data_IF_396800315966
#
_entry.id   IF_396800315966
#
_cell.length_a   1.000
_cell.length_b   1.000
_cell.length_c   1.000
_cell.angle_alpha   90.00
_cell.angle_beta   90.00
_cell.angle_gamma   90.00
#
_symmetry.space_group_name_H-M   'P 1'
#
loop_
_entity.id
_entity.type
_entity.pdbx_description
1 polymer ?
#
# COMPACT_ATOMS: atom_id res chain seq x y z
N UNK A 1 4.49 -28.68 4.64
CA UNK A 1 4.49 -27.86 3.66
C UNK A 1 4.54 -26.51 3.97
N UNK A 2 3.57 -25.98 4.57
CA UNK A 2 3.50 -24.31 5.21
C UNK A 2 4.71 -24.34 6.23
N UNK A 3 4.64 -25.15 6.98
CA UNK A 3 5.52 -24.83 8.32
C UNK A 3 7.08 -24.97 8.29
N UNK A 4 7.60 -25.84 7.39
CA UNK A 4 9.03 -25.88 6.16
C UNK A 4 9.32 -24.68 5.82
N UNK A 5 8.16 -24.04 4.79
CA UNK A 5 8.46 -22.68 3.86
C UNK A 5 8.68 -21.49 5.03
N UNK A 6 7.87 -21.56 6.33
CA UNK A 6 8.03 -20.18 7.57
C UNK A 6 9.47 -20.77 7.46
N UNK A 7 10.02 -21.69 7.76
CA UNK A 7 11.05 -22.37 8.99
C UNK A 7 12.34 -21.62 7.75
N UNK A 8 12.05 -22.31 7.23
CA UNK A 8 13.33 -21.59 5.84
C UNK A 8 13.51 -19.91 5.29
N UNK A 9 11.88 -19.58 5.14
CA UNK A 9 12.23 -17.91 5.16
C UNK A 9 12.55 -17.15 5.95
N UNK A 10 12.46 -17.56 7.23
CA UNK A 10 12.65 -16.97 8.50
C UNK A 10 14.19 -17.28 8.92
N UNK A 11 14.91 -18.27 8.21
CA UNK A 11 16.09 -18.61 8.63
C UNK A 11 17.15 -17.86 7.81
N UNK A 12 16.41 -17.69 6.40
CA UNK A 12 16.92 -16.58 5.16
C UNK A 12 16.90 -15.10 5.48
N UNK A 13 15.88 -14.78 6.12
CA UNK A 13 15.63 -13.58 6.41
C UNK A 13 16.73 -12.57 7.83
N UNK A 14 16.99 -14.05 8.69
CA UNK A 14 17.37 -13.75 9.67
C UNK A 14 19.26 -13.84 9.37
N UNK A 15 19.12 -14.24 7.62
CA UNK A 15 20.86 -14.12 7.83
C UNK A 15 20.90 -12.93 6.67
N UNK A 16 20.06 -12.48 5.97
CA UNK A 16 20.02 -11.07 5.20
C UNK A 16 19.60 -10.01 5.79
N UNK A 17 19.02 -9.78 7.51
CA UNK A 17 18.10 -9.06 7.33
C UNK A 17 18.72 -7.63 7.61
N UNK A 18 19.78 -7.28 7.54
CA UNK A 18 20.67 -5.74 7.25
C UNK A 18 19.77 -5.41 6.01
N UNK A 19 20.31 -5.93 4.45
CA UNK A 19 20.15 -6.09 3.50
C UNK A 19 18.80 -5.67 3.15
N UNK A 20 17.92 -6.46 3.60
CA UNK A 20 16.17 -6.38 3.32
C UNK A 20 15.88 -4.92 4.18
N UNK A 21 16.86 -4.73 5.25
CA UNK A 21 15.95 -3.25 5.94
C UNK A 21 16.81 -2.28 5.42
N UNK A 22 18.02 -2.33 4.76
CA UNK A 22 18.51 -1.29 4.15
C UNK A 22 17.77 -0.79 2.80
N UNK A 23 17.44 -2.04 1.84
CA UNK A 23 16.62 -1.64 1.19
C UNK A 23 14.99 -1.27 1.15
N UNK A 24 14.59 -1.74 2.02
CA UNK A 24 13.58 -0.80 2.51
C UNK A 24 13.63 0.61 3.39
N UNK A 25 14.68 0.84 3.82
CA UNK A 25 14.84 2.18 4.37
C UNK A 25 15.12 3.31 2.94
N UNK A 26 15.69 2.96 2.23
CA UNK A 26 16.07 3.47 0.82
C UNK A 26 14.82 3.48 0.11
N UNK A 27 13.94 3.08 -0.33
CA UNK A 27 12.41 3.20 -1.08
C UNK A 27 11.57 3.80 -0.58
N UNK A 28 11.79 3.94 1.22
CA UNK A 28 10.81 4.48 2.31
C UNK A 28 11.47 5.83 2.03
N UNK A 29 12.54 6.09 1.93
CA UNK A 29 13.12 7.60 1.94
C UNK A 29 12.48 7.80 0.04
N UNK A 30 12.73 7.38 -0.34
CA UNK A 30 12.60 7.72 -2.12
C UNK A 30 11.02 8.23 -2.06
N UNK A 31 10.31 7.46 -1.10
CA UNK A 31 8.45 7.14 -0.92
C UNK A 31 8.27 8.89 -0.14
N UNK A 32 9.12 9.41 0.41
CA UNK A 32 8.57 10.47 1.27
C UNK A 32 9.50 11.29 0.51
N UNK A 33 10.42 11.68 -0.07
CA UNK A 33 11.10 12.51 -0.91
C UNK A 33 9.79 12.80 -1.96
N UNK A 34 9.27 11.98 -2.66
CA UNK A 34 8.27 11.78 -3.44
C UNK A 34 6.66 12.45 -2.96
N UNK A 35 6.39 11.95 -2.17
CA UNK A 35 5.35 12.05 -1.77
C UNK A 35 5.07 13.43 -1.04
N UNK A 36 6.01 13.66 -0.27
CA UNK A 36 6.01 14.56 1.15
C UNK A 36 5.86 16.28 -0.03
N UNK A 37 6.30 16.40 -1.10
CA UNK A 37 6.12 17.59 -1.71
C UNK A 37 4.75 17.32 -2.62
N UNK A 38 4.77 16.31 -2.78
CA UNK A 38 3.25 16.23 -3.82
C UNK A 38 1.89 16.47 -3.23
N UNK A 39 2.19 15.80 -1.53
CA UNK A 39 1.01 16.42 -0.96
C UNK A 39 0.75 17.90 -0.40
N UNK A 40 1.94 18.17 -0.20
CA UNK A 40 2.59 19.80 0.03
C UNK A 40 1.55 20.67 -0.80
N UNK A 41 2.16 20.46 -2.13
CA UNK A 41 1.94 21.04 -3.46
C UNK A 41 0.20 20.77 -3.54
N UNK A 42 -0.60 19.67 -3.24
CA UNK A 42 -2.05 18.98 -3.28
C UNK A 42 -2.58 20.39 -2.14
N UNK A 43 -1.83 19.94 -1.00
CA UNK A 43 -2.85 21.07 0.26
C UNK A 43 -2.71 21.96 -0.27
N UNK A 44 -1.49 23.23 -1.09
CA UNK A 44 -1.81 24.44 -1.04
C UNK A 44 -2.66 24.70 -2.43
N UNK A 45 -2.52 23.63 -3.39
CA UNK A 45 -3.53 23.87 -4.44
C UNK A 45 -4.77 23.77 -3.85
N UNK A 46 -5.56 22.93 -2.70
CA UNK A 46 -6.97 22.76 -2.49
C UNK A 46 -7.22 24.17 -1.18
N UNK A 47 -6.03 24.96 -0.69
CA UNK A 47 -6.15 26.30 -0.42
C UNK A 47 -6.44 26.95 -0.65
N UNK A 48 -5.94 27.22 -2.11
CA UNK A 48 -6.01 28.58 -3.11
C UNK A 48 -7.45 28.18 -3.52
N UNK A 49 -7.95 27.04 -4.12
CA UNK A 49 -8.94 26.70 -4.66
C UNK A 49 -10.33 26.87 -3.35
N UNK A 50 -9.94 26.70 -2.11
CA UNK A 50 -11.63 26.87 -1.25
C UNK A 50 -11.22 28.34 -0.72
N UNK A 51 -10.25 28.96 -1.06
CA UNK A 51 -10.48 30.83 -0.76
C UNK A 51 -10.74 30.72 0.97
N UNK A 52 -9.95 29.76 1.51
CA UNK A 52 -10.56 29.66 2.91
C UNK A 52 -8.70 29.46 3.86
N UNK A 53 -8.72 29.82 5.12
CA UNK A 53 -7.29 29.74 5.35
C UNK A 53 -6.85 28.90 5.89
N UNK A 54 -8.22 27.53 5.87
CA UNK A 54 -7.76 25.65 6.57
C UNK A 54 -8.86 25.50 5.80
N UNK A 55 -8.50 24.08 5.36
CA UNK A 55 -9.46 22.97 4.74
C UNK A 55 -9.90 22.02 5.65
N UNK A 56 -11.45 21.93 5.61
CA UNK A 56 -12.28 21.56 6.37
C UNK A 56 -12.26 19.69 6.17
N UNK A 57 -12.41 18.97 6.63
CA UNK A 57 -12.79 17.66 6.28
C UNK A 57 -13.66 17.30 4.93
N UNK A 58 -14.85 18.30 4.95
CA UNK A 58 -15.98 18.14 4.54
C UNK A 58 -15.29 18.37 2.80
N UNK A 59 -14.39 19.74 2.47
CA UNK A 59 -13.59 20.31 1.48
C UNK A 59 -12.44 19.12 0.91
N UNK A 60 -12.21 18.31 1.77
CA UNK A 60 -11.18 17.15 1.19
C UNK A 60 -11.92 15.91 0.35
N UNK A 61 -13.46 15.75 1.27
CA UNK A 61 -14.05 14.61 0.72
C UNK A 61 -14.77 14.98 -0.56
N UNK A 62 -15.07 16.25 -0.55
CA UNK A 62 -16.02 16.91 -1.87
C UNK A 62 -14.34 16.82 -2.50
N UNK A 63 -13.93 17.40 -2.86
CA UNK A 63 -12.46 16.88 -3.69
C UNK A 63 -12.01 15.86 -3.94
N UNK A 64 -12.48 14.64 -3.62
CA UNK A 64 -12.04 13.63 -3.48
C UNK A 64 -12.62 12.73 -3.93
N UNK A 65 -14.20 12.97 -4.24
CA UNK A 65 -15.29 12.71 -4.65
C UNK A 65 -15.12 13.08 -6.16
N UNK A 66 -14.46 14.56 -6.32
CA UNK A 66 -14.71 15.41 -7.91
C UNK A 66 -13.53 14.56 -8.89
N UNK A 67 -13.94 14.40 -9.84
CA UNK A 67 -12.91 14.00 -10.93
C UNK A 67 -11.62 14.40 -11.26
N UNK A 68 -11.30 15.67 -10.40
CA UNK A 68 -10.26 16.22 -10.63
C UNK A 68 -8.91 15.65 -9.15
N UNK A 69 -9.78 15.37 -7.86
CA UNK A 69 -9.87 14.20 -6.86
C UNK A 69 -9.61 13.01 -7.41
N UNK A 70 -10.41 12.13 -7.97
CA UNK A 70 -10.08 11.15 -8.37
C UNK A 70 -8.90 10.81 -9.15
N UNK A 71 -8.60 11.80 -9.86
CA UNK A 71 -7.44 11.89 -11.19
C UNK A 71 -5.91 11.66 -10.14
N UNK A 72 -5.87 12.81 -9.20
CA UNK A 72 -5.03 12.71 -8.21
C UNK A 72 -4.66 11.49 -7.46
N UNK A 73 -5.94 11.02 -6.77
CA UNK A 73 -5.91 9.53 -5.63
C UNK A 73 -5.46 8.66 -6.30
N UNK A 74 -5.80 8.13 -7.96
CA UNK A 74 -5.54 7.15 -9.31
C UNK A 74 -3.61 7.87 -9.16
N UNK A 75 -3.58 8.63 -8.98
CA UNK A 75 -1.78 8.80 -9.47
C UNK A 75 -0.96 8.60 -8.56
N UNK A 76 -1.63 9.23 -7.30
CA UNK A 76 -0.60 8.97 -5.74
C UNK A 76 -0.70 7.62 -5.85
N UNK A 77 -1.93 6.60 -6.25
CA UNK A 77 -1.63 5.02 -5.95
C UNK A 77 -1.27 4.09 -7.07
N UNK A 78 -0.84 4.99 -7.99
CA UNK A 78 0.42 4.59 -9.49
C UNK A 78 1.53 4.77 -9.30
N UNK A 79 1.99 6.07 -8.54
CA UNK A 79 3.11 6.41 -7.64
C UNK A 79 3.55 4.84 -6.93
N UNK A 80 2.64 4.95 -5.69
CA UNK A 80 3.27 3.67 -4.78
C UNK A 80 2.90 2.55 -5.41
N UNK A 81 1.93 2.17 -6.09
CA UNK A 81 2.90 0.55 -6.92
C UNK A 81 3.90 0.53 -7.65
N UNK A 82 4.49 1.49 -8.45
CA UNK A 82 5.81 1.57 -8.75
C UNK A 82 6.64 1.75 -7.78
N UNK A 83 6.75 2.46 -6.72
CA UNK A 83 8.06 2.89 -5.92
C UNK A 83 8.27 1.00 -4.84
N UNK A 84 6.36 0.54 -4.58
CA UNK A 84 6.38 -1.10 -4.12
C UNK A 84 7.30 -2.01 -5.55
N UNK A 85 7.10 -2.00 -6.72
CA UNK A 85 7.19 -3.11 -7.88
C UNK A 85 8.49 -2.98 -7.61
N UNK A 86 9.62 -1.74 -7.63
CA UNK A 86 11.17 -1.40 -7.58
C UNK A 86 11.65 -2.23 -6.10
N UNK A 87 11.00 -1.59 -4.95
CA UNK A 87 11.50 -2.35 -3.76
C UNK A 87 11.07 -3.71 -3.81
N UNK A 88 10.13 -4.35 -4.35
CA UNK A 88 9.89 -5.91 -4.27
C UNK A 88 11.09 -6.48 -5.38
N UNK A 89 11.23 -5.98 -6.90
CA UNK A 89 12.35 -6.38 -7.38
C UNK A 89 13.74 -6.32 -6.88
N UNK A 90 14.01 -5.16 -5.73
CA UNK A 90 14.83 -5.14 -5.15
C UNK A 90 15.88 -6.37 -4.00
N UNK A 91 14.05 -6.68 -3.20
CA UNK A 91 14.21 -7.50 -2.48
C UNK A 91 14.07 -9.68 -3.29
N UNK A 92 13.34 -9.29 -4.20
CA UNK A 92 13.42 -10.75 -4.69
C UNK A 92 14.79 -10.79 -5.36
N UNK A 93 16.16 -9.68 -5.65
CA UNK A 93 17.07 -10.03 -6.06
C UNK A 93 17.49 -10.33 -4.94
N UNK A 94 18.04 -10.07 -3.83
CA UNK A 94 18.22 -10.74 -2.34
C UNK A 94 18.36 -11.76 -2.07
N UNK A 95 17.52 -12.42 -2.51
CA UNK A 95 16.49 -13.59 -2.56
C UNK A 95 17.46 -14.39 -3.11
N UNK A 96 17.06 -14.16 -4.23
CA UNK A 96 17.53 -15.04 -5.94
C UNK A 96 19.51 -15.20 -5.22
N UNK A 97 19.79 -14.13 -4.77
CA UNK A 97 21.08 -14.20 -4.73
C UNK A 97 21.20 -14.99 -3.31
N UNK A 98 21.07 -15.06 -2.26
CA UNK A 98 20.73 -16.05 -0.86
C UNK A 98 20.68 -17.05 -1.46
N UNK A 99 19.79 -17.70 -2.68
CA UNK A 99 19.15 -19.20 -2.93
C UNK A 99 20.40 -19.55 -3.66
N UNK A 100 20.94 -18.70 -4.61
CA UNK A 100 22.14 -19.26 -5.14
C UNK A 100 23.80 -19.22 -4.54
N UNK A 101 23.18 -19.39 -3.12
CA UNK A 101 24.77 -19.16 -2.55
C UNK A 101 25.50 -17.99 -2.20
N UNK A 102 25.00 -17.01 -2.68
CA UNK A 102 25.77 -15.71 -3.05
C UNK A 102 25.76 -14.94 -1.76
N UNK A 103 26.25 -14.03 -1.80
CA UNK A 103 26.07 -13.21 -0.96
C UNK A 103 25.20 -12.01 -1.00
N UNK A 104 24.28 -11.42 -0.65
CA UNK A 104 23.19 -10.71 -1.06
C UNK A 104 23.80 -9.01 -0.76
N UNK A 105 24.15 -8.07 -1.85
CA UNK A 105 24.67 -6.87 -1.50
C UNK A 105 23.58 -5.98 -1.90
N UNK A 106 23.30 -5.11 -0.95
CA UNK A 106 21.99 -3.87 -1.18
C UNK A 106 22.35 -3.01 -2.79
N UNK A 107 23.57 -2.70 -3.09
CA UNK A 107 24.11 -1.74 -4.07
C UNK A 107 23.19 -2.72 -5.39
N UNK A 108 23.84 -4.25 -5.53
CA UNK A 108 23.98 -4.66 -6.49
C UNK A 108 21.94 -5.04 -6.81
N UNK A 109 21.51 -5.22 -5.53
CA UNK A 109 19.78 -5.56 -5.70
C UNK A 109 19.69 -4.21 -6.72
N UNK A 110 19.86 -3.01 -5.76
CA UNK A 110 19.24 -2.02 -6.13
C UNK A 110 19.33 -1.49 -7.71
N UNK A 111 20.38 -1.90 -8.09
CA UNK A 111 21.22 -1.63 -9.24
C UNK A 111 20.72 -2.88 -10.26
N UNK A 112 20.26 -4.03 -9.46
CA UNK A 112 19.09 -5.02 -10.80
C UNK A 112 17.76 -4.34 -10.96
N UNK A 113 17.15 -3.49 -10.02
CA UNK A 113 15.87 -3.10 -10.20
C UNK A 113 16.05 -1.53 -11.12
N UNK A 114 17.26 -1.13 -11.10
CA UNK A 114 17.48 0.08 -11.84
C UNK A 114 17.99 -0.16 -13.25
N UNK A 115 18.41 -1.38 -13.74
CA UNK A 115 18.60 -1.89 -14.68
C UNK A 115 17.02 -2.23 -15.64
N UNK A 116 16.24 -2.25 -14.76
CA UNK A 116 14.62 -3.22 -15.11
C UNK A 116 14.09 -2.34 -14.99
N UNK A 117 14.22 -0.60 -15.29
CA UNK A 117 13.29 0.15 -14.39
C UNK A 117 11.85 0.25 -15.63
N UNK A 118 12.46 0.00 -17.17
CA UNK A 118 11.41 0.02 -18.26
C UNK A 118 10.28 -1.10 -18.18
N UNK A 119 11.05 -2.49 -17.81
CA UNK A 119 10.29 -3.30 -17.77
C UNK A 119 9.29 -3.87 -16.19
N UNK A 120 9.61 -2.70 -15.10
CA UNK A 120 9.26 -2.69 -14.01
C UNK A 120 8.20 -1.90 -14.12
N UNK A 121 8.37 -0.40 -14.61
CA UNK A 121 7.19 0.31 -15.08
C UNK A 121 5.91 0.10 -16.06
N UNK A 122 6.48 -0.61 -16.79
CA UNK A 122 5.38 -1.51 -17.60
C UNK A 122 4.47 -2.19 -17.19
N UNK A 123 5.43 -2.96 -16.45
CA UNK A 123 4.21 -3.89 -15.16
C UNK A 123 3.15 -3.06 -14.36
N UNK A 124 4.02 -2.48 -13.78
CA UNK A 124 3.16 -1.55 -12.70
C UNK A 124 2.24 -0.87 -13.23
N UNK A 125 2.30 -0.08 -14.48
CA UNK A 125 1.44 0.24 -15.29
C UNK A 125 0.22 -0.56 -15.77
N UNK A 126 0.55 -1.79 -15.93
CA UNK A 126 -0.74 -2.80 -16.05
C UNK A 126 -1.02 -3.03 -15.35
N UNK A 127 -0.53 -2.99 -13.94
CA UNK A 127 -1.30 -3.73 -12.62
C UNK A 127 -1.99 -2.53 -12.12
N UNK A 128 -1.67 -1.16 -12.39
CA UNK A 128 -2.72 -0.26 -12.18
C UNK A 128 -3.66 -0.37 -13.07
N UNK A 129 -4.12 -0.58 -14.01
CA UNK A 129 -4.83 -0.57 -14.83
C UNK A 129 -6.34 -1.91 -14.52
N UNK A 130 -5.15 -2.79 -14.46
CA UNK A 130 -6.04 -4.13 -13.97
C UNK A 130 -6.93 -3.95 -12.74
N UNK A 131 -5.79 -3.14 -11.53
CA UNK A 131 -6.80 -2.82 -10.39
C UNK A 131 -7.94 -1.91 -10.52
N UNK A 132 -7.73 -0.56 -11.71
CA UNK A 132 -8.97 -0.05 -12.16
C UNK A 132 -9.68 -0.26 -12.51
N UNK A 133 -9.69 -1.36 -13.37
CA UNK A 133 -10.69 -2.19 -14.05
C UNK A 133 -11.69 -2.77 -12.81
N UNK A 134 -10.70 -3.49 -12.27
CA UNK A 134 -11.47 -4.27 -11.33
C UNK A 134 -11.88 -3.93 -9.51
N UNK A 135 -11.65 -2.88 -9.47
CA UNK A 135 -12.37 -1.74 -8.67
C UNK A 135 -13.78 -0.75 -9.06
N UNK A 136 -13.41 -0.35 -10.57
CA UNK A 136 -14.47 0.79 -11.00
C UNK A 136 -15.79 -0.27 -10.67
N UNK A 137 -16.03 -0.39 -11.40
CA UNK A 137 -17.60 -1.44 -11.25
C UNK A 137 -18.30 -1.24 -9.87
N UNK A 138 -17.61 -1.90 -9.03
CA UNK A 138 -17.90 -1.83 -7.29
C UNK A 138 -18.24 -0.37 -6.86
N UNK A 139 -16.73 0.56 -6.86
CA UNK A 139 -17.41 1.79 -6.56
C UNK A 139 -18.40 2.69 -7.31
N UNK A 140 -18.71 2.14 -8.57
CA UNK A 140 -20.21 2.29 -9.45
C UNK A 140 -21.18 2.23 -9.08
N UNK A 141 -21.36 0.80 -8.41
CA UNK A 141 -22.47 0.57 -7.80
C UNK A 141 -22.47 0.97 -6.35
N UNK A 142 -21.36 1.08 -5.83
CA UNK A 142 -21.51 1.93 -4.84
C UNK A 142 -21.92 3.31 -4.46
N UNK A 143 -21.55 4.27 -5.40
CA UNK A 143 -21.91 5.55 -5.82
C UNK A 143 -23.46 5.48 -6.11
N UNK A 144 -24.10 4.71 -6.71
CA UNK A 144 -25.59 4.33 -7.18
C UNK A 144 -26.23 4.31 -5.86
N UNK A 145 -25.81 3.14 -4.64
CA UNK A 145 -26.19 2.58 -3.60
C UNK A 145 -26.50 4.00 -2.55
N UNK A 146 -25.16 5.00 -2.59
CA UNK A 146 -25.13 6.01 -1.32
C UNK A 146 -25.92 7.22 -2.17
N UNK A 147 -25.93 7.08 -3.68
CA UNK A 147 -27.12 8.28 -4.14
C UNK A 147 -28.57 7.88 -3.81
N UNK A 148 -29.14 6.72 -3.89
CA UNK A 148 -30.68 6.59 -3.54
C UNK A 148 -30.71 6.37 -2.06
N UNK A 149 -29.57 5.63 -1.06
CA UNK A 149 -30.21 6.23 -0.13
C UNK A 149 -29.94 6.95 0.86
N UNK A 150 -28.84 8.12 0.67
CA UNK A 150 -28.41 9.44 1.79
C UNK A 150 -28.33 10.75 0.72
N UNK A 151 -29.02 10.73 0.05
CA UNK A 151 -28.81 11.80 -1.22
C UNK A 151 -29.45 13.53 -0.41
N UNK A 152 -30.36 12.59 0.31
CA UNK A 152 -31.73 13.23 0.76
C UNK A 152 -31.54 14.86 1.65
N UNK A 153 -30.66 14.53 2.57
CA UNK A 153 -30.22 15.27 3.77
C UNK A 153 -28.09 15.22 3.56
N UNK A 154 -27.64 16.76 4.59
CA UNK A 154 -26.78 16.83 4.57
C UNK A 154 -25.73 15.23 5.36
N UNK A 155 -24.63 15.30 5.05
CA UNK A 155 -23.77 13.83 5.89
C UNK A 155 -23.99 14.02 7.47
N UNK A 156 -23.94 15.20 7.99
CA UNK A 156 -24.06 15.77 9.37
C UNK A 156 -25.03 15.24 9.88
N UNK A 157 -26.58 15.13 8.92
CA UNK A 157 -27.98 14.92 9.47
C UNK A 157 -27.94 13.65 9.47
N UNK A 158 -26.77 12.83 8.87
CA UNK A 158 -26.74 10.69 8.92
C UNK A 158 -26.30 10.28 9.79
N UNK A 159 -25.16 11.50 10.20
CA UNK A 159 -24.21 10.84 11.23
C UNK A 159 -24.27 11.28 12.78
N UNK A 160 -25.32 12.52 12.71
CA UNK A 160 -26.21 12.75 14.02
C UNK A 160 -27.42 12.01 14.66
N UNK A 161 -28.30 11.84 13.78
CA UNK A 161 -29.55 11.11 13.82
C UNK A 161 -29.55 9.64 13.41
N UNK A 162 -28.67 9.13 12.03
CA UNK A 162 -28.39 8.02 11.91
C UNK A 162 -29.60 7.00 11.96
N UNK A 163 -30.62 7.14 10.45
CA UNK A 163 -31.82 7.37 10.17
C UNK A 163 -31.71 5.71 9.97
N UNK A 164 -32.48 4.99 9.36
CA UNK A 164 -32.59 3.68 9.23
C UNK A 164 -31.92 3.61 7.76
N UNK A 165 -32.20 4.54 6.94
CA UNK A 165 -31.46 4.64 5.18
C UNK A 165 -29.86 5.18 5.64
N UNK A 166 -29.58 5.30 6.57
CA UNK A 166 -27.62 5.23 6.88
C UNK A 166 -27.93 4.25 7.53
N UNK A 167 -28.16 2.86 8.23
CA UNK A 167 -27.70 1.88 7.97
C UNK A 167 -27.57 1.03 6.82
N UNK A 168 -28.86 1.00 6.00
CA UNK A 168 -29.23 0.54 4.96
C UNK A 168 -27.88 0.87 3.81
N UNK A 169 -27.62 2.17 3.93
CA UNK A 169 -26.51 2.58 2.75
C UNK A 169 -25.44 1.85 3.68
N UNK A 170 -24.85 2.16 5.64
CA UNK A 170 -23.56 1.92 5.34
C UNK A 170 -23.40 0.11 5.32
N UNK A 171 -24.88 -0.57 5.59
CA UNK A 171 -24.51 -1.88 5.09
C UNK A 171 -24.01 -2.39 3.75
N UNK A 172 -25.53 -1.55 3.09
CA UNK A 172 -24.75 -2.06 1.37
C UNK A 172 -23.42 -1.07 0.36
N UNK A 173 -22.91 -0.69 1.17
CA UNK A 173 -21.79 0.05 0.79
C UNK A 173 -20.58 -1.00 1.88
N UNK A 174 -20.94 -1.08 2.76
CA UNK A 174 -19.85 -2.06 3.87
C UNK A 174 -19.77 -3.37 2.79
N UNK A 175 -20.67 -4.28 2.25
CA UNK A 175 -21.24 -5.25 1.81
C UNK A 175 -20.04 -4.84 0.51
N UNK A 176 -20.43 -4.34 -0.52
CA UNK A 176 -19.65 -3.98 -1.78
C UNK A 176 -18.24 -3.47 -1.40
N UNK A 177 -18.27 -3.16 -0.40
CA UNK A 177 -16.37 -3.08 -0.06
C UNK A 177 -15.91 -4.11 0.23
N UNK A 178 -16.75 -5.04 1.11
CA UNK A 178 -16.30 -7.01 1.52
C UNK A 178 -15.88 -7.24 0.06
N UNK A 179 -16.73 -7.38 -0.56
CA UNK A 179 -17.03 -8.12 -1.93
C UNK A 179 -16.01 -7.94 -2.81
N UNK A 180 -15.44 -6.80 -3.23
CA UNK A 180 -14.95 -6.00 -3.88
C UNK A 180 -13.16 -6.19 -3.14
N UNK A 181 -13.02 -5.99 -2.08
CA UNK A 181 -11.77 -6.07 -0.86
C UNK A 181 -11.18 -7.87 -0.92
N UNK A 182 -12.66 -8.81 -0.88
CA UNK A 182 -12.08 -10.25 -1.43
C UNK A 182 -11.32 -10.57 -2.83
N UNK A 183 -12.56 -9.38 -4.17
CA UNK A 183 -11.79 -9.82 -5.41
C UNK A 183 -10.51 -9.46 -5.36
N UNK A 184 -10.05 -8.50 -5.35
CA UNK A 184 -8.87 -8.23 -5.00
C UNK A 184 -8.07 -9.02 -4.70
N UNK A 185 -8.24 -9.17 -3.58
CA UNK A 185 -6.99 -10.55 -2.73
C UNK A 185 -7.06 -11.30 -3.60
N UNK A 186 -8.24 -12.18 -4.43
CA UNK A 186 -8.04 -13.22 -5.24
C UNK A 186 -7.35 -12.44 -6.16
N UNK A 187 -7.26 -11.85 -7.19
CA UNK A 187 -6.88 -11.32 -8.56
C UNK A 187 -5.40 -11.18 -7.77
N UNK A 188 -4.77 -10.43 -6.52
CA UNK A 188 -3.64 -10.42 -6.11
C UNK A 188 -2.79 -11.67 -5.60
N UNK A 189 -3.32 -12.27 -5.31
CA UNK A 189 -2.80 -13.97 -5.30
C UNK A 189 -2.69 -14.57 -6.95
N UNK A 190 -3.50 -14.49 -7.71
CA UNK A 190 -3.50 -14.98 -9.20
C UNK A 190 -2.17 -14.33 -9.88
N UNK A 191 -1.93 -12.52 -9.77
CA UNK A 191 -1.01 -11.85 -9.75
C UNK A 191 0.20 -12.57 -9.19
N UNK A 192 0.51 -12.67 -8.04
CA UNK A 192 1.79 -12.91 -7.06
C UNK A 192 2.97 -13.06 -7.91
N UNK A 193 2.89 -13.83 -9.01
CA UNK A 193 4.24 -14.47 -9.66
C UNK A 193 4.59 -13.59 -11.04
N UNK A 194 3.33 -12.09 -10.93
CA UNK A 194 3.63 -11.67 -12.64
C UNK A 194 5.24 -11.20 -12.70
N UNK A 195 5.19 -10.06 -11.41
CA UNK A 195 6.68 -9.65 -11.09
C UNK A 195 7.96 -10.70 -11.11
N UNK A 196 7.70 -11.67 -10.52
CA UNK A 196 9.09 -12.36 -11.05
C UNK A 196 9.17 -12.81 -12.16
N UNK A 197 8.28 -13.14 -13.00
CA UNK A 197 8.18 -13.90 -14.37
C UNK A 197 8.79 -12.72 -15.32
N UNK A 198 8.31 -11.33 -15.40
CA UNK A 198 9.02 -10.22 -16.09
C UNK A 198 10.68 -10.15 -15.57
N UNK A 199 10.82 -10.47 -14.20
CA UNK A 199 12.51 -9.96 -13.97
C UNK A 199 12.88 -11.38 -14.30
N UNK A 200 13.06 -12.35 -13.73
CA UNK A 200 13.87 -13.39 -13.77
C UNK A 200 13.61 -14.44 -15.01
N UNK A 201 12.36 -14.07 -15.99
CA UNK A 201 11.95 -15.64 -17.20
C UNK A 201 11.77 -14.38 -18.13
N UNK A 202 12.33 -13.10 -17.97
CA UNK A 202 12.23 -12.01 -19.33
C UNK A 202 10.97 -12.17 -20.11
N UNK A 203 9.62 -12.18 -19.37
CA UNK A 203 8.56 -12.28 -20.04
C UNK A 203 7.66 -10.90 -20.49
N UNK A 204 7.27 -10.76 -21.36
CA UNK A 204 6.87 -9.46 -21.82
C UNK A 204 5.60 -9.20 -20.67
N UNK A 205 5.62 -7.84 -19.89
CA UNK A 205 4.96 -7.78 -18.83
C UNK A 205 3.30 -7.70 -18.86
N UNK A 206 2.63 -7.68 -20.45
CA UNK A 206 1.55 -8.03 -20.83
C UNK A 206 0.93 -9.42 -20.78
N UNK A 207 1.59 -10.73 -21.13
CA UNK A 207 1.79 -11.96 -20.97
C UNK A 207 1.81 -12.44 -19.83
N UNK A 208 2.35 -11.94 -18.24
CA UNK A 208 2.84 -12.19 -17.08
C UNK A 208 1.59 -12.39 -15.89
N UNK A 209 0.82 -11.50 -16.22
CA UNK A 209 -0.27 -11.70 -15.60
C UNK A 209 -0.91 -13.48 -16.38
N UNK A 210 -1.31 -13.05 -17.05
CA UNK A 210 -2.21 -14.57 -17.92
C UNK A 210 -1.19 -16.22 -16.95
N UNK A 211 0.09 -15.72 -17.38
CA UNK A 211 1.02 -16.57 -17.18
C UNK A 211 0.84 -16.88 -15.51
N UNK A 212 1.22 -15.75 -14.71
CA UNK A 212 0.80 -16.04 -13.55
C UNK A 212 -0.47 -16.94 -12.98
N UNK A 213 -1.40 -16.27 -13.52
CA UNK A 213 -2.81 -17.13 -12.77
C UNK A 213 -2.85 -18.21 -13.38
N UNK A 214 -2.02 -19.40 -14.26
CA UNK A 214 -2.12 -20.55 -14.32
C UNK A 214 -1.07 -21.03 -13.78
N UNK A 215 0.06 -20.51 -13.69
CA UNK A 215 0.93 -21.08 -12.46
C UNK A 215 0.74 -21.13 -11.20
N UNK A 216 -0.31 -20.01 -10.63
CA UNK A 216 -1.04 -20.34 -9.35
C UNK A 216 -2.27 -21.00 -9.35
N UNK A 217 -3.05 -21.31 -10.49
CA UNK A 217 -4.06 -21.97 -10.37
C UNK A 217 -4.25 -23.09 -8.70
N UNK A 218 -3.28 -24.03 -8.92
CA UNK A 218 -3.63 -25.23 -8.32
C UNK A 218 -2.56 -24.56 -6.82
N UNK A 219 -1.63 -23.40 -6.44
CA UNK A 219 -1.43 -23.22 -5.22
C UNK A 219 -2.08 -22.13 -4.54
N UNK A 220 -3.20 -21.11 -4.93
CA UNK A 220 -3.66 -20.07 -4.17
C UNK A 220 -3.71 -20.25 -3.16
N UNK A 221 -4.29 -21.34 -2.66
CA UNK A 221 -4.87 -21.77 -0.77
C UNK A 221 -3.40 -21.47 -0.16
N UNK A 222 -2.29 -22.18 -0.81
CA UNK A 222 -0.73 -21.83 0.00
C UNK A 222 -0.18 -20.29 -0.21
N UNK A 223 -0.73 -19.58 -1.27
CA UNK A 223 -0.37 -18.01 -1.52
C UNK A 223 -1.06 -17.58 -0.44
N UNK A 224 -2.43 -17.79 -0.40
CA UNK A 224 -3.20 -17.01 0.37
C UNK A 224 -2.76 -17.16 1.79
N UNK A 225 -2.35 -18.37 2.17
CA UNK A 225 -2.23 -18.97 4.03
C UNK A 225 -0.77 -18.07 3.69
N UNK A 226 0.23 -18.15 2.97
CA UNK A 226 1.79 -17.50 3.32
C UNK A 226 1.36 -16.04 3.74
N UNK A 227 0.24 -15.23 2.26
CA UNK A 227 -0.04 -13.91 2.48
C UNK A 227 -0.64 -13.67 4.24
N UNK A 228 -1.24 -14.29 4.44
CA UNK A 228 -1.78 -14.42 5.82
C UNK A 228 -1.17 -14.21 6.91
N UNK A 229 -0.20 -15.26 6.69
CA UNK A 229 0.95 -14.91 7.98
C UNK A 229 2.16 -14.16 8.05
N UNK A 230 2.01 -13.33 6.71
CA UNK A 230 3.05 -12.30 6.33
C UNK A 230 2.47 -11.13 7.15
N UNK A 231 1.24 -11.10 6.93
CA UNK A 231 0.17 -9.85 7.07
C UNK A 231 0.27 -10.12 8.64
N UNK A 232 -0.30 -11.19 9.36
CA UNK A 232 -0.24 -11.16 10.77
C UNK A 232 1.06 -10.48 11.56
N UNK A 233 2.14 -10.94 11.12
CA UNK A 233 3.14 -11.03 11.47
C UNK A 233 4.02 -9.33 11.41
N UNK A 234 3.80 -9.14 10.21
CA UNK A 234 4.12 -7.86 9.93
C UNK A 234 2.78 -6.71 10.59
N UNK A 235 1.53 -7.02 10.67
CA UNK A 235 0.52 -6.47 12.08
C UNK A 235 1.61 -6.36 13.34
N UNK A 236 1.89 -7.81 13.58
CA UNK A 236 2.68 -7.95 15.24
C UNK A 236 3.71 -6.49 15.47
N UNK A 237 4.86 -6.78 14.33
CA UNK A 237 5.77 -6.54 14.26
C UNK A 237 5.31 -4.81 14.63
N UNK A 238 4.67 -4.11 13.72
CA UNK A 238 4.10 -3.00 13.46
C UNK A 238 3.65 -2.58 15.11
N UNK A 239 2.63 -3.38 15.90
CA UNK A 239 2.09 -3.27 17.07
C UNK A 239 3.39 -2.95 17.96
N UNK A 240 4.17 -3.68 17.83
CA UNK A 240 5.31 -4.28 18.67
C UNK A 240 6.12 -2.49 18.57
N UNK A 241 6.28 -2.40 17.89
CA UNK A 241 7.31 -0.90 17.12
C UNK A 241 6.16 -0.17 17.37
N UNK A 242 5.38 0.13 17.20
CA UNK A 242 4.60 1.53 18.12
C UNK A 242 4.68 1.30 19.56
N UNK A 243 3.99 0.61 19.91
CA UNK A 243 4.29 0.34 21.38
C UNK A 243 5.33 0.42 21.80
N UNK A 244 6.40 0.01 21.25
CA UNK A 244 8.27 0.70 21.69
C UNK A 244 8.32 2.27 21.59
N UNK A 245 7.89 2.44 20.47
CA UNK A 245 8.17 3.82 20.41
C UNK A 245 7.13 4.43 21.47
N UNK A 246 5.84 4.43 21.49
CA UNK A 246 5.45 5.33 22.43
C UNK A 246 5.53 5.42 24.06
N UNK A 247 6.25 3.90 24.26
CA UNK A 247 6.85 4.12 25.62
C UNK A 247 8.33 5.14 25.78
N UNK A 248 8.90 4.69 24.47
CA UNK A 248 9.94 5.96 24.38
C UNK A 248 9.45 7.13 24.56
N UNK A 249 8.49 7.92 24.10
CA UNK A 249 8.13 9.06 23.59
C UNK A 249 7.52 9.49 25.49
N UNK A 250 7.19 8.57 26.20
CA UNK A 250 6.44 8.95 27.41
C UNK A 250 7.90 8.78 28.57
N UNK A 251 8.35 8.19 28.25
CA UNK A 251 9.61 8.64 28.96
C UNK A 251 10.64 9.47 28.52
N UNK A 252 10.99 9.76 27.27
CA UNK A 252 11.53 10.88 26.45
C UNK A 252 11.19 12.52 26.53
N UNK A 253 9.79 12.42 26.35
CA UNK A 253 9.46 13.68 26.26
C UNK A 253 9.44 14.48 27.55
N UNK A 254 9.19 13.90 28.43
CA UNK A 254 9.43 14.67 29.61
C UNK A 254 10.58 15.51 30.00
N UNK A 255 11.71 15.31 29.75
CA UNK A 255 12.93 15.09 30.01
C UNK A 255 13.37 16.47 29.09
N UNK A 256 12.55 16.89 27.97
CA UNK A 256 12.58 17.59 27.13
C UNK A 256 11.37 18.82 26.53
N UNK A 257 10.74 19.18 28.08
CA UNK A 257 9.36 20.06 27.93
C UNK A 257 9.77 21.34 26.77
N UNK A 258 10.76 22.01 26.57
CA UNK A 258 11.36 23.17 25.90
C UNK A 258 11.49 22.75 24.29
N UNK A 259 11.01 21.70 24.07
CA UNK A 259 11.11 21.35 22.39
C UNK A 259 10.74 20.32 22.00
N UNK A 260 9.39 19.82 22.81
CA UNK A 260 8.56 18.79 22.47
C UNK A 260 7.53 18.75 21.28
N UNK A 261 7.43 20.47 20.35
CA UNK A 261 7.28 20.01 18.93
C UNK A 261 8.47 19.17 18.12
N UNK A 262 9.20 19.33 18.35
CA UNK A 262 10.45 18.83 17.56
C UNK A 262 10.32 16.94 17.52
N UNK A 263 10.43 17.01 18.47
CA UNK A 263 10.37 15.38 19.01
C UNK A 263 9.01 14.97 18.87
N UNK A 264 7.89 15.66 19.38
CA UNK A 264 6.70 15.02 18.69
C UNK A 264 6.79 14.83 17.21
N UNK A 265 7.04 15.90 16.43
CA UNK A 265 7.18 15.70 15.15
C UNK A 265 8.11 14.48 14.66
N UNK A 266 8.71 14.41 15.21
CA UNK A 266 9.98 12.86 14.53
C UNK A 266 9.52 11.52 15.12
N UNK A 267 8.67 11.28 16.19
CA UNK A 267 8.20 10.21 16.81
C UNK A 267 6.94 10.10 15.72
N UNK A 268 6.13 11.46 15.79
CA UNK A 268 5.56 11.20 14.46
C UNK A 268 5.35 10.92 12.91
N UNK A 269 6.56 10.89 12.98
CA UNK A 269 6.95 10.50 11.46
C UNK A 269 7.87 9.55 11.48
N UNK A 270 8.49 8.72 12.21
CA UNK A 270 8.65 7.48 12.80
C UNK A 270 7.91 6.35 12.83
N UNK A 271 6.98 6.82 13.04
CA UNK A 271 5.39 5.92 13.33
C UNK A 271 4.81 5.69 12.69
N UNK A 272 4.75 6.84 11.85
CA UNK A 272 4.49 7.35 10.06
C UNK A 272 4.75 6.58 8.85
N UNK A 273 6.24 5.92 9.08
CA UNK A 273 7.22 5.02 7.83
C UNK A 273 6.64 3.79 8.61
N UNK A 274 6.73 3.38 9.44
CA UNK A 274 5.77 2.03 9.71
C UNK A 274 4.56 1.20 9.27
#
# INVERSE_FOLDING_TARGET
MMPELVKTTFFRLKSNWLQVLAVHLCYTGLGFILFAPLLGALGQFLLKLSGKPALADMDLLYFALSPAGAFVLILLVAISIVVIAFELASLMAIGLADAGGKRAEVMASLMFSLRRVVPIFNFAGRLVVKLLITVAPFLAVAAVAAWFLISDHDINYYLAVQPPEFWAAAGAVGFIALAMTALLIYRLVCWSLALPLVLFADMAPARSFAASEKLTQFNRRTILGALFVWLIAAFLLGALVAGCMRLLAHWLVPLFLDSVSLLAALFGLLTAFW
#
